data_IF_333572422682
#
_entry.id   IF_333572422682
#
_cell.length_a   1.000
_cell.length_b   1.000
_cell.length_c   1.000
_cell.angle_alpha   90.00
_cell.angle_beta   90.00
_cell.angle_gamma   90.00
#
_symmetry.space_group_name_H-M   'P 1'
#
loop_
_entity.id
_entity.type
_entity.pdbx_description
1 polymer ?
#
# COMPACT_ATOMS: atom_id res chain seq x y z
N UNK A 1 15.54 5.90 5.71
CA UNK A 1 14.20 5.96 5.22
C UNK A 1 15.12 3.89 4.70
N UNK A 2 14.14 3.46 5.19
CA UNK A 2 14.66 1.83 4.99
C UNK A 2 12.64 1.18 4.52
N UNK A 3 12.58 0.76 3.36
CA UNK A 3 11.81 -0.32 3.33
C UNK A 3 12.28 -1.52 2.29
N UNK A 4 11.19 -2.44 3.39
CA UNK A 4 12.00 -3.60 2.66
C UNK A 4 11.03 -4.29 1.51
N UNK A 5 11.35 -4.89 0.77
CA UNK A 5 10.31 -5.42 0.20
C UNK A 5 10.69 -7.29 -0.20
N UNK A 6 9.52 -7.68 0.11
CA UNK A 6 9.82 -9.49 0.30
C UNK A 6 10.25 -10.05 -1.84
N UNK A 7 11.04 -11.20 -1.62
CA UNK A 7 11.53 -11.76 -3.50
C UNK A 7 10.24 -12.17 -3.63
N UNK A 8 9.02 -12.52 -3.17
CA UNK A 8 7.78 -12.57 -3.92
C UNK A 8 7.37 -11.29 -4.22
N UNK A 9 7.32 -10.06 -3.75
CA UNK A 9 6.63 -8.75 -4.19
C UNK A 9 7.76 -8.44 -5.49
N UNK A 10 9.62 -8.38 -4.94
CA UNK A 10 10.14 -7.97 -6.00
C UNK A 10 10.08 -8.94 -6.84
N UNK A 11 10.01 -10.12 -7.23
CA UNK A 11 9.64 -11.00 -8.49
C UNK A 11 8.42 -10.92 -9.32
N UNK A 12 7.08 -10.51 -8.39
CA UNK A 12 6.18 -10.12 -9.10
C UNK A 12 6.16 -8.66 -9.61
N UNK A 13 6.70 -7.11 -8.99
CA UNK A 13 7.08 -6.43 -9.61
C UNK A 13 7.85 -6.18 -11.21
N UNK A 14 8.97 -6.88 -11.00
CA UNK A 14 9.99 -7.07 -12.24
C UNK A 14 8.75 -7.89 -13.35
N UNK A 15 8.06 -8.72 -13.10
CA UNK A 15 7.11 -9.07 -14.17
C UNK A 15 6.45 -8.23 -14.86
N UNK A 16 5.75 -7.36 -13.74
CA UNK A 16 4.96 -6.62 -14.25
C UNK A 16 5.58 -5.37 -14.74
N UNK A 17 6.66 -5.02 -14.74
CA UNK A 17 7.27 -4.01 -15.67
C UNK A 17 7.93 -4.46 -17.38
N UNK A 18 7.64 -3.93 -17.43
CA UNK A 18 7.88 -4.50 -19.27
C UNK A 18 9.21 -3.78 -20.33
N UNK A 19 9.58 -3.21 -19.57
CA UNK A 19 11.27 -2.32 -19.80
C UNK A 19 11.84 -2.09 -18.71
N UNK A 20 13.12 -2.20 -18.67
CA UNK A 20 13.97 -2.41 -17.95
C UNK A 20 14.37 -0.89 -17.80
N UNK A 21 14.29 -0.05 -17.80
CA UNK A 21 14.28 1.62 -17.76
C UNK A 21 12.78 1.97 -16.74
N UNK A 22 11.44 1.17 -16.75
CA UNK A 22 10.85 1.48 -15.87
C UNK A 22 11.13 1.25 -13.82
N UNK A 23 10.06 1.86 -13.46
CA UNK A 23 10.40 1.83 -12.08
C UNK A 23 9.30 1.53 -11.05
N UNK A 24 9.26 1.52 -10.01
CA UNK A 24 8.10 1.51 -9.20
C UNK A 24 7.67 2.58 -7.95
N UNK A 25 7.14 3.70 -8.59
CA UNK A 25 6.40 4.89 -7.49
C UNK A 25 5.41 4.39 -6.25
N UNK A 26 5.96 4.24 -5.17
CA UNK A 26 5.43 3.98 -3.97
C UNK A 26 4.92 5.60 -3.67
N UNK A 27 3.63 5.53 -3.43
CA UNK A 27 2.77 6.74 -2.82
C UNK A 27 1.40 6.28 -1.99
N UNK A 28 2.21 6.83 -0.41
CA UNK A 28 0.58 6.67 0.50
C UNK A 28 -0.49 7.56 -0.31
N UNK A 29 -1.91 7.13 -0.35
CA UNK A 29 -3.42 7.78 -0.50
C UNK A 29 -4.21 7.67 0.75
N UNK A 30 -5.18 8.68 1.16
CA UNK A 30 -6.24 8.56 1.72
C UNK A 30 -7.08 7.88 1.32
N UNK A 31 -7.25 6.59 1.67
CA UNK A 31 -8.24 5.64 1.31
C UNK A 31 -9.36 5.37 2.32
N UNK A 32 -9.82 7.00 2.79
CA UNK A 32 -11.58 6.90 3.44
C UNK A 32 -11.49 6.88 4.71
N UNK A 33 -12.67 6.52 5.45
CA UNK A 33 -13.33 6.73 6.65
C UNK A 33 -11.91 6.14 7.77
N UNK A 34 -10.97 5.52 7.64
CA UNK A 34 -10.27 4.81 8.91
C UNK A 34 -8.32 4.56 8.62
N UNK A 35 -8.64 5.06 7.11
CA UNK A 35 -6.86 4.34 6.89
C UNK A 35 -6.50 4.65 5.95
N UNK A 36 -5.03 5.05 5.71
CA UNK A 36 -3.80 5.38 4.59
C UNK A 36 -3.74 3.82 3.56
N UNK A 37 -4.14 4.33 2.55
CA UNK A 37 -3.77 2.88 1.37
C UNK A 37 -2.36 3.54 0.68
N UNK A 38 -1.43 2.51 0.46
CA UNK A 38 -0.13 2.55 -0.23
C UNK A 38 -0.64 2.09 -2.18
N UNK A 39 -0.44 3.30 -3.11
CA UNK A 39 -0.47 3.61 -4.22
C UNK A 39 0.95 2.89 -4.25
N UNK A 40 0.57 2.17 -5.72
CA UNK A 40 1.92 1.35 -6.34
C UNK A 40 1.20 2.14 -8.19
N UNK A 41 2.41 2.74 -8.06
CA UNK A 41 1.88 2.76 -10.10
C UNK A 41 4.07 2.51 -10.83
N UNK A 42 3.45 1.90 -11.65
CA UNK A 42 4.23 2.04 -12.83
C UNK A 42 4.95 3.23 -13.17
N UNK A 43 6.16 3.81 -13.55
CA UNK A 43 7.08 5.22 -14.01
C UNK A 43 8.28 4.68 -14.65
N UNK A 44 8.08 5.22 -15.54
CA UNK A 44 8.80 5.77 -17.16
C UNK A 44 10.74 6.07 -16.53
N UNK A 45 10.15 7.50 -15.16
CA UNK A 45 11.03 8.12 -15.17
C UNK A 45 10.81 8.69 -13.42
N UNK A 46 11.90 9.18 -12.85
CA UNK A 46 11.67 9.59 -11.34
C UNK A 46 11.54 10.99 -12.03
N UNK A 47 10.84 11.87 -10.93
CA UNK A 47 10.57 12.82 -10.75
C UNK A 47 11.51 13.82 -9.65
N UNK A 48 12.10 14.90 -9.84
CA UNK A 48 13.21 15.43 -10.05
C UNK A 48 13.24 15.96 -7.94
N UNK A 49 12.12 15.47 -7.26
CA UNK A 49 12.21 15.72 -6.02
C UNK A 49 11.81 13.95 -5.42
N UNK A 50 11.40 13.00 -6.30
CA UNK A 50 11.25 11.80 -6.01
C UNK A 50 12.45 11.20 -5.13
N UNK A 51 12.32 10.32 -4.03
CA UNK A 51 13.41 9.56 -3.66
C UNK A 51 13.72 8.40 -4.19
N UNK A 52 14.64 7.90 -4.98
CA UNK A 52 15.18 7.14 -5.59
C UNK A 52 15.84 5.87 -4.58
N UNK A 53 15.10 4.78 -4.73
CA UNK A 53 15.88 3.42 -3.97
C UNK A 53 15.97 2.89 -5.16
N UNK A 54 17.28 1.60 -5.17
CA UNK A 54 17.28 0.43 -5.60
C UNK A 54 17.69 -0.61 -4.81
N UNK A 55 16.52 -1.76 -5.19
CA UNK A 55 16.25 -2.70 -4.35
C UNK A 55 16.33 -4.17 -5.67
N UNK A 56 16.79 -4.87 -5.53
CA UNK A 56 16.86 -6.11 -6.19
C UNK A 56 16.73 -5.93 -7.70
N UNK A 57 17.62 -4.67 -7.84
CA UNK A 57 17.31 -4.72 -9.44
C UNK A 57 16.48 -3.98 -10.02
N UNK A 58 15.74 -3.75 -9.03
CA UNK A 58 14.11 -2.85 -9.32
C UNK A 58 14.73 -1.09 -8.89
N UNK A 59 14.00 -0.11 -9.77
CA UNK A 59 14.24 1.42 -9.34
C UNK A 59 12.92 1.17 -8.41
N UNK A 60 12.82 2.27 -7.73
CA UNK A 60 12.15 2.41 -6.76
C UNK A 60 11.46 3.74 -6.77
N UNK A 61 11.02 4.35 -6.68
CA UNK A 61 10.39 5.98 -6.40
C UNK A 61 9.67 6.55 -5.53
N UNK A 62 9.75 6.87 -4.12
CA UNK A 62 9.29 7.29 -3.72
C UNK A 62 9.31 9.35 -3.11
N UNK A 63 7.61 9.24 -3.04
CA UNK A 63 7.30 10.75 -3.29
C UNK A 63 7.90 10.99 -1.47
N UNK A 64 8.67 12.66 -1.59
CA UNK A 64 9.26 12.66 -0.36
C UNK A 64 8.28 13.33 0.47
N UNK A 65 7.06 13.76 0.09
CA UNK A 65 5.59 13.42 1.17
C UNK A 65 5.31 12.24 1.98
N UNK A 66 5.42 10.80 1.40
CA UNK A 66 5.26 9.71 1.85
C UNK A 66 6.21 8.78 2.43
N UNK A 67 7.71 9.35 2.28
CA UNK A 67 8.77 8.98 2.87
C UNK A 67 8.43 9.30 4.16
N UNK A 68 7.86 9.77 4.99
CA UNK A 68 8.06 9.11 6.37
C UNK A 68 6.86 8.58 7.12
N UNK A 69 5.75 7.97 6.35
CA UNK A 69 5.06 7.45 6.39
C UNK A 69 5.38 6.16 5.60
N UNK A 70 6.42 5.55 5.15
CA UNK A 70 7.06 4.50 4.33
C UNK A 70 8.17 3.73 5.07
N UNK A 71 8.52 5.14 6.17
CA UNK A 71 9.97 4.10 6.66
C UNK A 71 9.12 2.95 7.60
N UNK A 72 10.36 2.46 7.42
CA UNK A 72 10.22 0.66 8.21
C UNK A 72 9.22 -0.16 7.34
N UNK A 73 8.86 0.34 6.42
CA UNK A 73 7.08 -0.31 5.80
C UNK A 73 8.10 -1.73 4.86
N UNK A 74 7.75 -2.76 5.19
CA UNK A 74 7.68 -4.05 4.25
C UNK A 74 6.28 -4.47 3.42
N UNK A 75 6.83 -4.45 2.20
CA UNK A 75 5.75 -4.33 0.80
C UNK A 75 5.97 -6.12 0.58
N UNK A 76 4.92 -7.11 0.63
CA UNK A 76 4.51 -8.13 0.28
C UNK A 76 3.84 -8.02 -0.50
N UNK A 77 3.49 -9.75 -1.70
CA UNK A 77 2.55 -9.80 -2.45
C UNK A 77 1.74 -11.12 -1.72
N UNK A 78 0.80 -10.91 -1.77
CA UNK A 78 0.08 -11.99 -1.61
C UNK A 78 -0.71 -12.91 -2.94
N UNK A 79 -0.29 -13.85 -2.88
CA UNK A 79 -1.19 -14.85 -4.24
C UNK A 79 -1.72 -15.91 -3.61
N UNK A 80 -2.90 -15.42 -3.10
CA UNK A 80 -4.17 -16.51 -2.90
C UNK A 80 -5.61 -16.45 -4.05
N UNK A 81 -5.77 -18.15 -3.54
CA UNK A 81 -7.12 -18.43 -4.50
C UNK A 81 -8.10 -17.07 -4.72
N UNK A 82 -8.50 -16.75 -3.17
CA UNK A 82 -9.68 -15.68 -3.61
C UNK A 82 -9.05 -13.84 -3.61
N UNK A 83 -7.87 -14.41 -3.37
CA UNK A 83 -7.17 -12.38 -3.48
C UNK A 83 -5.84 -12.96 -3.88
N UNK A 84 -5.35 -11.83 -4.85
CA UNK A 84 -3.86 -11.67 -5.37
C UNK A 84 -3.64 -9.87 -5.05
N UNK A 85 -2.81 -9.31 -4.08
CA UNK A 85 -2.59 -8.04 -3.97
C UNK A 85 -0.95 -7.96 -3.16
N UNK A 86 -1.03 -6.71 -3.04
CA UNK A 86 0.37 -6.36 -2.62
C UNK A 86 -0.63 -6.14 -0.86
N UNK A 87 0.71 -6.32 -0.20
CA UNK A 87 0.23 -6.30 1.56
C UNK A 87 1.55 -5.36 1.67
N UNK A 88 0.98 -4.13 2.57
CA UNK A 88 1.97 -3.43 3.31
C UNK A 88 2.16 -3.02 4.95
N UNK A 89 2.88 -4.29 4.90
CA UNK A 89 3.46 -4.29 6.57
C UNK A 89 3.74 -2.84 7.18
N UNK A 90 3.25 -2.41 7.98
CA UNK A 90 3.96 -1.27 8.53
C UNK A 90 4.15 -1.23 10.44
N UNK A 91 5.37 -1.26 10.92
CA UNK A 91 5.53 -1.21 12.21
C UNK A 91 4.80 -0.44 12.92
N UNK A 92 5.08 0.78 12.53
CA UNK A 92 4.61 2.17 12.91
C UNK A 92 3.14 2.21 12.95
N UNK A 93 2.57 1.20 11.78
CA UNK A 93 0.94 1.44 11.71
C UNK A 93 0.06 0.85 13.13
N UNK A 94 -0.16 1.93 14.06
CA UNK A 94 -0.58 1.43 15.72
C UNK A 94 -2.26 0.82 15.03
N UNK A 95 -2.81 1.20 13.87
CA UNK A 95 -4.35 0.37 13.57
C UNK A 95 -4.41 -0.13 12.44
N UNK A 96 -3.90 -1.38 12.23
CA UNK A 96 -4.82 -2.34 11.65
C UNK A 96 -6.21 -2.56 11.90
N UNK A 97 -7.32 -1.82 11.58
CA UNK A 97 -8.85 -1.98 12.28
C UNK A 97 -8.92 -3.62 11.45
N UNK A 98 -8.89 -4.02 12.68
CA UNK A 98 -9.39 -5.99 12.55
C UNK A 98 -10.85 -5.94 12.72
N UNK A 99 -11.57 -5.29 11.78
CA UNK A 99 -12.87 -5.51 11.00
C UNK A 99 -13.08 -6.29 10.04
N UNK A 100 -12.64 -7.96 9.81
CA UNK A 100 -12.59 -8.50 9.27
C UNK A 100 -14.36 -9.03 9.11
N UNK A 101 -14.52 -8.65 7.96
CA UNK A 101 -15.58 -9.15 7.30
C UNK A 101 -16.88 -8.14 7.07
N UNK A 102 -17.31 -7.87 5.93
CA UNK A 102 -18.62 -7.44 5.48
C UNK A 102 -19.34 -6.65 5.56
N UNK A 103 -19.59 -5.61 4.49
CA UNK A 103 -21.27 -5.53 4.04
C UNK A 103 -22.36 -5.32 4.81
N UNK A 104 -22.54 -4.46 5.66
CA UNK A 104 -24.10 -4.67 5.25
C UNK A 104 -24.47 -3.02 5.52
N UNK A 105 -24.72 -2.17 4.45
CA UNK A 105 -25.52 -0.60 4.23
C UNK A 105 -26.96 -1.00 4.66
N UNK A 106 -27.79 -0.08 5.29
CA UNK A 106 -29.20 0.20 5.29
C UNK A 106 -30.23 -0.04 6.37
N UNK A 107 -29.80 1.29 6.89
CA UNK A 107 -31.21 1.34 8.05
C UNK A 107 -31.34 2.16 8.90
N UNK A 108 -30.94 3.42 8.81
CA UNK A 108 -31.55 4.52 9.39
C UNK A 108 -33.16 4.52 9.37
N UNK A 109 -33.18 4.69 10.76
CA UNK A 109 -34.69 4.56 11.78
C UNK A 109 -34.63 5.38 12.70
N UNK A 110 -34.78 6.20 12.78
CA UNK A 110 -34.70 7.13 14.01
C UNK A 110 -36.16 6.91 14.67
N UNK A 111 -36.87 5.59 15.47
CA UNK A 111 -38.02 5.92 16.79
C UNK A 111 -37.84 4.37 17.11
N UNK A 112 -37.20 4.57 18.38
CA UNK A 112 -37.12 3.60 19.42
C UNK A 112 -36.96 3.54 20.65
N UNK A 113 -37.65 4.39 21.43
CA UNK A 113 -38.17 4.38 23.10
C UNK A 113 -37.22 4.16 24.26
N UNK A 114 -36.31 4.94 24.70
CA UNK A 114 -35.69 4.33 25.99
C UNK A 114 -36.00 3.19 26.66
N UNK A 115 -35.53 2.30 26.96
CA UNK A 115 -35.87 0.95 28.10
C UNK A 115 -35.77 1.80 29.26
N UNK A 116 -36.48 1.08 30.58
CA UNK A 116 -36.59 1.59 32.09
C UNK A 116 -35.92 0.39 32.34
#
# INVERSE_FOLDING_TARGET
MTISLTEKAASQLTKFLKDSNQGIRISVVDGGCSGYEYALNIANAPKEDDLLLYKENLQIFIDPKSAPLLEGVVVDYIEGLTESGLKFINPNATETCSCGKSFQAGGCTPTGVPCS
#
